data_IF_804524916002
#
_entry.id   IF_804524916002
#
_cell.length_a   1.000
_cell.length_b   1.000
_cell.length_c   1.000
_cell.angle_alpha   90.00
_cell.angle_beta   90.00
_cell.angle_gamma   90.00
#
_symmetry.space_group_name_H-M   'P 1'
#
loop_
_entity.id
_entity.type
_entity.pdbx_description
1 polymer ?
#
# COMPACT_ATOMS: atom_id res chain seq x y z
N UNK A 1 12.83 -10.63 -23.83
CA UNK A 1 11.26 -11.23 -23.52
C UNK A 1 11.58 -10.14 -22.04
N UNK A 2 12.30 -9.31 -21.33
CA UNK A 2 11.75 -8.47 -20.71
C UNK A 2 11.47 -6.76 -21.16
N UNK A 3 12.75 -6.01 -22.10
CA UNK A 3 12.04 -5.18 -22.47
C UNK A 3 10.51 -5.21 -23.10
N UNK A 4 10.05 -6.24 -23.57
CA UNK A 4 8.49 -6.21 -24.16
C UNK A 4 7.19 -6.27 -23.35
N UNK A 5 7.90 -6.39 -22.20
CA UNK A 5 7.11 -6.72 -20.91
C UNK A 5 6.87 -4.88 -20.20
N UNK A 6 8.36 -4.55 -20.90
CA UNK A 6 7.87 -3.40 -20.01
C UNK A 6 7.84 -2.43 -21.01
N UNK A 7 7.42 -2.15 -22.73
CA UNK A 7 7.04 -1.18 -23.67
C UNK A 7 5.61 -1.73 -23.27
N UNK A 8 5.20 -2.81 -23.06
CA UNK A 8 3.61 -3.13 -23.25
C UNK A 8 2.95 -2.93 -21.41
N UNK A 9 3.79 -2.72 -20.46
CA UNK A 9 3.54 -2.27 -19.26
C UNK A 9 3.39 -0.54 -19.42
N UNK A 10 3.91 0.05 -20.21
CA UNK A 10 4.50 1.47 -20.46
C UNK A 10 3.01 2.12 -21.28
N UNK A 11 2.49 1.14 -22.25
CA UNK A 11 1.25 1.50 -23.14
C UNK A 11 0.35 1.18 -22.45
N UNK A 12 0.16 0.15 -21.80
CA UNK A 12 -0.67 -0.13 -20.85
C UNK A 12 -1.22 1.12 -19.85
N UNK A 13 -0.39 1.90 -19.60
CA UNK A 13 -0.33 3.33 -18.27
C UNK A 13 -0.54 3.89 -18.98
N UNK A 14 0.20 3.96 -20.11
CA UNK A 14 -0.44 5.31 -21.22
C UNK A 14 -2.22 5.21 -22.07
N UNK A 15 -2.75 4.26 -22.12
CA UNK A 15 -3.76 3.98 -22.94
C UNK A 15 -4.83 4.07 -21.51
N UNK A 16 -4.41 3.58 -20.75
CA UNK A 16 -5.04 4.24 -19.07
C UNK A 16 -5.53 5.46 -18.91
N UNK A 17 -4.18 6.00 -19.05
CA UNK A 17 -4.31 7.37 -19.00
C UNK A 17 -5.41 8.05 -19.64
N UNK A 18 -4.71 7.96 -21.06
CA UNK A 18 -6.04 8.33 -22.55
C UNK A 18 -7.09 8.08 -21.73
N UNK A 19 -7.76 6.57 -21.83
CA UNK A 19 -8.98 6.30 -21.31
C UNK A 19 -9.44 7.25 -20.46
N UNK A 20 -8.60 7.74 -19.16
CA UNK A 20 -9.13 8.40 -18.29
C UNK A 20 -9.20 9.85 -18.29
N UNK A 21 -8.40 10.46 -18.97
CA UNK A 21 -8.83 11.70 -19.61
C UNK A 21 -10.08 11.87 -20.66
N UNK A 22 -10.08 11.06 -21.45
CA UNK A 22 -11.12 10.43 -22.50
C UNK A 22 -12.43 10.84 -21.68
N UNK A 23 -12.66 9.74 -20.47
CA UNK A 23 -13.92 9.71 -19.71
C UNK A 23 -13.51 11.25 -18.94
N UNK A 24 -13.02 11.83 -18.53
CA UNK A 24 -13.20 13.26 -17.91
C UNK A 24 -13.94 14.21 -19.10
N UNK A 25 -13.07 14.13 -20.05
CA UNK A 25 -13.97 14.64 -20.94
C UNK A 25 -15.21 14.64 -21.33
N UNK A 26 -15.71 13.35 -20.98
CA UNK A 26 -17.14 13.51 -21.17
C UNK A 26 -18.57 13.82 -20.23
N UNK A 27 -17.79 13.73 -19.42
CA UNK A 27 -18.55 14.47 -18.22
C UNK A 27 -18.74 15.93 -18.05
N UNK A 28 -20.23 16.41 -17.41
CA UNK A 28 -20.35 17.81 -17.47
C UNK A 28 -19.18 18.45 -16.32
N UNK A 29 -18.99 19.89 -16.86
CA UNK A 29 -18.00 20.60 -15.53
C UNK A 29 -18.36 20.71 -14.60
N UNK A 30 -19.33 20.53 -13.75
CA UNK A 30 -19.53 19.97 -12.40
C UNK A 30 -18.65 18.80 -12.06
N UNK A 31 -19.23 17.77 -12.73
CA UNK A 31 -19.09 16.29 -12.33
C UNK A 31 -17.19 16.42 -12.29
N UNK A 32 -16.93 16.92 -13.78
CA UNK A 32 -15.30 17.14 -13.96
C UNK A 32 -14.72 17.50 -13.20
N UNK A 33 -15.46 18.81 -12.27
CA UNK A 33 -14.35 19.34 -11.24
C UNK A 33 -14.47 18.45 -9.79
N UNK A 34 -15.56 17.52 -9.33
CA UNK A 34 -16.03 17.16 -8.26
C UNK A 34 -14.90 15.47 -8.62
N UNK A 35 -15.22 15.14 -9.61
CA UNK A 35 -14.45 13.95 -10.19
C UNK A 35 -12.56 14.48 -9.94
N UNK A 36 -11.86 15.30 -10.40
CA UNK A 36 -10.56 15.99 -10.06
C UNK A 36 -10.37 16.57 -8.62
N UNK A 37 -11.50 17.34 -7.42
CA UNK A 37 -11.68 17.09 -6.44
C UNK A 37 -11.35 15.75 -5.67
N UNK A 38 -11.80 14.91 -6.21
CA UNK A 38 -11.96 13.27 -5.50
C UNK A 38 -10.66 12.72 -6.09
N UNK A 39 -9.66 12.73 -7.31
CA UNK A 39 -8.91 12.28 -7.32
C UNK A 39 -7.74 13.27 -6.75
N UNK A 40 -7.32 14.46 -6.40
CA UNK A 40 -6.90 15.10 -4.94
C UNK A 40 -7.10 14.42 -3.50
N UNK A 41 -7.96 13.72 -3.66
CA UNK A 41 -8.33 13.89 -2.00
C UNK A 41 -9.16 14.60 -1.24
N UNK A 42 -9.94 15.62 -2.31
CA UNK A 42 -10.54 16.53 -1.46
C UNK A 42 -11.92 16.04 -0.98
N UNK A 43 -12.95 16.36 0.14
CA UNK A 43 -13.87 15.14 0.43
C UNK A 43 -14.76 15.90 -0.95
N UNK A 44 -15.38 15.48 -1.38
CA UNK A 44 -16.65 15.58 -2.41
C UNK A 44 -17.58 16.44 -1.89
N UNK A 45 -17.99 15.68 -1.28
CA UNK A 45 -19.43 16.24 -0.30
C UNK A 45 -19.81 17.27 -0.26
N UNK A 46 -18.33 17.99 0.73
CA UNK A 46 -18.34 19.20 1.31
C UNK A 46 -17.82 20.24 0.64
N UNK A 47 -17.27 19.69 -0.74
CA UNK A 47 -16.19 20.43 -1.82
C UNK A 47 -17.77 20.90 -2.95
N UNK A 48 -18.97 19.84 -3.07
CA UNK A 48 -19.99 19.79 -4.45
C UNK A 48 -21.07 21.15 -3.25
N UNK A 49 -21.69 20.63 -1.62
CA UNK A 49 -21.62 21.84 -1.46
C UNK A 49 -21.21 22.94 -0.97
N UNK A 50 -19.89 23.61 -0.80
CA UNK A 50 -19.33 24.42 -0.64
C UNK A 50 -19.59 25.45 -1.98
N UNK A 51 -19.30 24.52 -2.93
CA UNK A 51 -19.02 25.09 -4.63
C UNK A 51 -20.58 25.36 -5.12
N UNK A 52 -21.54 24.85 -4.54
CA UNK A 52 -22.86 24.85 -4.99
C UNK A 52 -23.27 26.14 -4.64
N UNK A 53 -23.06 26.33 -3.03
CA UNK A 53 -23.31 27.94 -2.27
C UNK A 53 -22.19 28.78 -2.94
N UNK A 54 -21.48 29.09 -3.17
CA UNK A 54 -20.28 29.94 -3.64
C UNK A 54 -21.12 30.24 -5.32
N UNK A 55 -21.31 29.82 -5.75
CA UNK A 55 -22.21 29.57 -6.70
C UNK A 55 -23.47 30.07 -6.92
N UNK A 56 -24.13 29.70 -5.97
CA UNK A 56 -25.45 30.54 -5.52
C UNK A 56 -25.55 31.78 -5.18
N UNK A 57 -24.62 32.55 -4.02
CA UNK A 57 -24.49 33.33 -3.49
C UNK A 57 -23.80 34.26 -4.29
N UNK A 58 -22.78 34.07 -4.92
CA UNK A 58 -22.03 34.78 -6.06
C UNK A 58 -23.09 35.47 -7.17
N UNK A 59 -23.93 34.91 -7.40
CA UNK A 59 -25.09 35.20 -8.51
C UNK A 59 -25.99 36.29 -7.69
N UNK A 60 -26.37 36.38 -6.69
CA UNK A 60 -27.20 37.35 -5.94
C UNK A 60 -26.77 38.52 -5.60
N UNK A 61 -27.22 40.00 -6.09
CA UNK A 61 -27.13 41.42 -6.23
C UNK A 61 -27.78 41.85 -5.18
N UNK A 62 -27.32 42.88 -4.49
CA UNK A 62 -28.17 43.69 -3.35
C UNK A 62 -29.59 43.68 -4.21
N UNK A 63 -29.37 44.23 -5.45
CA UNK A 63 -30.86 44.50 -5.93
C UNK A 63 -31.87 43.23 -5.75
N UNK A 64 -31.58 42.54 -5.30
CA UNK A 64 -32.66 40.87 -5.92
C UNK A 64 -33.19 41.15 -4.51
N UNK A 65 -32.62 41.65 -3.07
CA UNK A 65 -33.14 41.65 -2.12
C UNK A 65 -34.01 42.71 -2.12
N UNK A 66 -34.39 43.64 -2.57
CA UNK A 66 -35.38 44.57 -2.29
C UNK A 66 -36.66 43.67 -2.62
N UNK A 67 -37.42 44.28 -1.86
CA UNK A 67 -38.59 43.68 -1.65
C UNK A 67 -38.68 42.26 -1.80
N UNK A 68 -38.05 41.25 -1.28
CA UNK A 68 -38.11 40.10 -1.54
C UNK A 68 -37.68 39.70 -0.15
N UNK A 69 -38.28 39.37 0.83
CA UNK A 69 -38.27 38.95 2.16
C UNK A 69 -37.74 37.71 2.44
N UNK A 70 -38.05 36.63 1.44
CA UNK A 70 -37.85 35.32 0.88
C UNK A 70 -36.04 35.09 0.76
N UNK A 71 -35.54 35.88 0.03
CA UNK A 71 -34.17 35.96 -0.50
C UNK A 71 -33.55 36.65 1.18
N UNK A 72 -33.82 37.59 1.97
CA UNK A 72 -33.73 38.43 2.64
C UNK A 72 -33.43 37.11 3.84
N UNK A 73 -34.33 36.49 4.35
CA UNK A 73 -34.57 35.43 5.12
C UNK A 73 -33.44 34.84 4.55
N UNK A 74 -33.05 33.95 3.97
CA UNK A 74 -32.22 33.13 2.93
C UNK A 74 -30.74 33.36 3.20
N UNK A 75 -30.64 34.55 3.15
CA UNK A 75 -29.36 35.28 3.36
C UNK A 75 -28.77 35.60 4.74
N UNK A 76 -29.29 36.04 5.29
CA UNK A 76 -29.28 36.25 6.47
C UNK A 76 -28.89 35.18 7.50
N UNK A 77 -29.89 34.08 7.37
CA UNK A 77 -30.52 32.50 8.22
C UNK A 77 -29.04 32.02 7.77
N UNK A 78 -28.84 31.51 6.21
CA UNK A 78 -27.11 31.29 6.10
C UNK A 78 -26.52 31.93 6.60
N UNK A 79 -25.73 33.15 6.93
CA UNK A 79 -24.95 34.15 7.89
C UNK A 79 -24.94 33.89 8.89
N UNK A 80 -26.19 33.49 9.75
CA UNK A 80 -26.14 32.95 11.43
C UNK A 80 -25.70 31.43 11.67
N UNK A 81 -25.85 30.57 10.41
CA UNK A 81 -25.79 29.57 10.48
C UNK A 81 -24.03 29.01 10.52
N UNK A 82 -23.42 29.64 9.42
CA UNK A 82 -21.91 29.62 9.52
C UNK A 82 -21.13 30.29 10.29
N UNK A 83 -22.20 31.20 11.24
CA UNK A 83 -21.70 31.73 12.99
C UNK A 83 -22.31 30.90 13.89
N UNK A 84 -22.53 29.71 13.70
CA UNK A 84 -22.39 28.91 14.19
C UNK A 84 -23.99 28.63 15.36
N UNK A 85 -24.91 29.45 15.00
CA UNK A 85 -26.38 29.72 15.70
C UNK A 85 -27.41 28.16 15.31
N UNK A 86 -28.18 27.72 16.33
CA UNK A 86 -29.23 26.80 16.13
C UNK A 86 -29.81 27.38 15.02
N UNK A 87 -30.85 25.94 14.58
CA UNK A 87 -32.00 26.60 13.35
C UNK A 87 -33.06 27.49 14.68
N UNK A 88 -33.13 27.73 15.79
CA UNK A 88 -34.11 27.65 16.67
C UNK A 88 -33.79 29.18 16.79
N UNK A 89 -32.32 29.02 17.12
CA UNK A 89 -31.85 30.40 17.44
C UNK A 89 -31.84 31.77 16.11
N UNK A 90 -31.79 30.94 15.01
CA UNK A 90 -31.60 31.56 13.96
C UNK A 90 -33.42 31.91 13.60
N UNK A 91 -34.47 31.18 14.22
CA UNK A 91 -35.39 31.57 13.72
C UNK A 91 -36.14 33.08 14.71
N UNK A 92 -35.60 32.74 15.85
CA UNK A 92 -35.67 34.18 16.52
C UNK A 92 -35.04 35.48 16.09
N UNK A 93 -33.92 35.27 15.62
CA UNK A 93 -32.89 36.41 15.29
C UNK A 93 -33.69 36.94 14.15
N UNK A 94 -34.33 36.08 13.21
CA UNK A 94 -34.72 36.25 11.96
C UNK A 94 -36.06 37.21 12.24
N UNK A 95 -37.36 36.90 13.10
CA UNK A 95 -38.37 37.30 13.73
C UNK A 95 -38.05 38.76 14.48
N UNK A 96 -36.68 38.96 15.39
CA UNK A 96 -36.62 39.98 15.58
C UNK A 96 -36.30 41.04 15.23
N UNK A 97 -35.52 40.59 13.60
CA UNK A 97 -34.96 41.69 12.32
C UNK A 97 -36.29 41.97 11.52
N UNK A 98 -37.51 40.95 12.06
CA UNK A 98 -38.48 41.59 10.39
C UNK A 98 -39.46 42.58 11.82
N UNK A 99 -39.11 42.21 12.97
CA UNK A 99 -40.05 43.17 14.02
C UNK A 99 -39.66 44.68 13.97
N UNK A 100 -38.05 44.69 13.79
CA UNK A 100 -37.60 45.58 13.77
C UNK A 100 -36.94 46.19 12.38
N UNK A 101 -37.74 46.27 11.09
CA UNK A 101 -37.54 46.47 10.49
C UNK A 101 -35.99 46.64 9.48
N UNK A 102 -35.26 45.67 9.84
CA UNK A 102 -33.97 45.88 9.52
C UNK A 102 -33.26 44.86 8.90
N UNK A 103 -34.25 43.75 8.45
CA UNK A 103 -33.67 42.24 7.93
C UNK A 103 -32.99 42.79 6.54
N UNK A 104 -33.45 43.86 5.59
CA UNK A 104 -32.96 43.80 4.11
C UNK A 104 -31.38 44.62 4.80
N UNK A 105 -31.04 45.81 5.53
CA UNK A 105 -30.03 46.44 5.99
C UNK A 105 -29.05 45.06 6.56
N UNK A 106 -29.50 44.30 6.96
CA UNK A 106 -28.72 42.37 7.47
C UNK A 106 -28.79 41.75 6.39
N UNK A 107 -29.41 41.68 5.76
CA UNK A 107 -28.99 40.69 4.63
C UNK A 107 -27.75 41.49 3.67
N UNK A 108 -28.04 42.79 3.15
CA UNK A 108 -27.21 43.57 2.69
C UNK A 108 -25.77 43.45 3.74
N UNK A 109 -25.50 43.42 4.64
CA UNK A 109 -24.17 43.22 5.20
C UNK A 109 -23.97 41.77 5.01
N UNK A 110 -24.49 40.79 5.13
CA UNK A 110 -24.12 39.30 4.95
C UNK A 110 -24.34 39.04 3.70
N UNK A 111 -24.86 39.42 2.58
CA UNK A 111 -24.85 38.85 1.41
C UNK A 111 -22.83 38.73 0.79
N UNK A 112 -22.12 40.02 0.80
CA UNK A 112 -21.10 40.30 0.06
C UNK A 112 -19.66 39.03 1.08
N UNK A 113 -20.46 38.66 2.29
CA UNK A 113 -19.80 37.92 3.04
C UNK A 113 -19.69 36.08 2.40
N UNK A 114 -21.06 36.04 2.33
CA UNK A 114 -21.61 34.11 1.85
C UNK A 114 -19.93 33.86 0.81
N UNK A 115 -20.66 34.34 -0.51
CA UNK A 115 -19.74 34.44 -1.07
C UNK A 115 -17.97 34.28 -0.47
N UNK A 116 -17.45 34.79 -0.08
CA UNK A 116 -16.03 34.79 0.45
C UNK A 116 -15.87 33.68 1.24
N UNK A 117 -16.61 33.79 2.23
CA UNK A 117 -16.78 32.22 2.68
C UNK A 117 -16.53 31.10 2.23
N UNK A 118 -17.31 30.84 1.38
CA UNK A 118 -17.58 29.70 0.98
C UNK A 118 -16.12 29.17 -0.36
N UNK A 119 -15.62 30.29 -0.78
CA UNK A 119 -14.83 30.59 -1.76
C UNK A 119 -12.98 30.28 -0.80
N UNK A 120 -13.38 30.50 0.77
CA UNK A 120 -12.12 29.75 1.06
C UNK A 120 -12.44 28.60 1.45
N UNK A 121 -13.83 28.42 2.13
CA UNK A 121 -13.68 27.19 2.44
C UNK A 121 -13.56 26.10 1.21
N UNK A 122 -13.39 26.28 -0.02
CA UNK A 122 -13.07 25.93 -1.51
C UNK A 122 -11.10 25.72 -1.38
N UNK A 123 -10.65 26.72 -1.04
CA UNK A 123 -9.76 26.85 -1.19
C UNK A 123 -8.79 26.49 -0.50
N UNK A 124 -9.37 26.09 0.95
CA UNK A 124 -8.78 25.50 2.45
C UNK A 124 -8.39 24.14 2.11
N UNK A 125 -10.14 23.15 1.59
CA UNK A 125 -9.93 21.96 1.36
C UNK A 125 -8.94 21.59 0.00
N UNK A 126 -8.83 22.21 -1.03
CA UNK A 126 -7.69 22.06 -2.00
C UNK A 126 -6.35 22.30 -1.60
N UNK A 127 -5.89 23.23 -0.33
CA UNK A 127 -4.75 23.28 -0.10
C UNK A 127 -4.37 22.01 1.34
N UNK A 128 -5.28 21.69 1.44
CA UNK A 128 -5.38 20.51 2.68
C UNK A 128 -5.08 19.24 1.63
N UNK A 129 -5.93 18.96 0.93
CA UNK A 129 -5.31 18.03 0.33
C UNK A 129 -4.03 17.76 -0.94
N UNK A 130 -3.84 19.22 -1.19
CA UNK A 130 -2.28 19.42 -1.87
C UNK A 130 -1.31 18.97 -0.63
N UNK A 131 -1.24 19.28 0.65
CA UNK A 131 -0.46 19.61 1.63
C UNK A 131 -0.63 18.08 2.41
N UNK A 132 -1.47 17.38 2.06
CA UNK A 132 -1.72 15.40 2.64
C UNK A 132 -0.98 14.87 1.65
N UNK A 133 -1.51 15.36 0.01
CA UNK A 133 -0.57 14.20 -1.12
C UNK A 133 0.83 14.68 -0.92
N UNK A 134 1.21 15.98 -0.64
CA UNK A 134 2.79 16.08 -0.58
C UNK A 134 3.08 15.61 0.87
N UNK A 135 2.74 15.57 1.96
CA UNK A 135 2.94 15.26 3.04
C UNK A 135 3.15 13.21 2.54
N UNK A 136 2.45 12.47 2.50
CA UNK A 136 2.14 11.62 1.73
C UNK A 136 3.42 11.13 1.05
N UNK A 137 3.72 11.92 -0.08
CA UNK A 137 4.86 11.61 -1.04
C UNK A 137 6.35 11.81 -0.06
N UNK A 138 6.27 12.50 0.97
CA UNK A 138 7.37 12.84 1.15
C UNK A 138 7.74 11.83 2.42
N UNK A 139 6.53 11.54 2.96
CA UNK A 139 6.80 10.38 4.43
C UNK A 139 7.03 9.17 3.13
N UNK A 140 6.49 8.59 2.01
CA UNK A 140 7.02 7.41 1.02
C UNK A 140 8.57 8.15 1.19
N UNK A 141 8.98 9.03 0.19
CA UNK A 141 10.58 9.14 -0.06
C UNK A 141 11.47 8.90 1.10
N UNK A 142 10.77 9.58 1.92
CA UNK A 142 11.87 9.23 3.11
C UNK A 142 11.85 7.86 3.92
N UNK A 143 10.88 7.53 4.02
CA UNK A 143 10.80 5.70 4.03
C UNK A 143 11.93 4.72 3.21
N UNK A 144 11.60 5.10 2.04
CA UNK A 144 12.35 4.76 0.61
C UNK A 144 13.95 5.03 1.47
N UNK A 145 14.44 6.26 1.38
CA UNK A 145 15.67 6.99 1.31
C UNK A 145 16.37 6.20 2.55
N UNK A 146 15.52 6.41 4.02
CA UNK A 146 16.35 5.18 5.32
C UNK A 146 16.35 3.95 4.97
N UNK A 147 15.55 3.20 4.77
CA UNK A 147 15.42 2.39 3.94
C UNK A 147 16.53 1.80 3.12
N UNK A 148 16.97 2.75 2.26
CA UNK A 148 18.15 2.89 0.87
C UNK A 148 19.34 2.39 2.31
N UNK A 149 19.43 4.02 3.08
CA UNK A 149 20.78 4.03 3.74
C UNK A 149 20.80 2.94 4.80
N UNK A 150 20.18 2.19 5.55
CA UNK A 150 20.09 1.05 6.22
C UNK A 150 20.59 -0.07 5.51
N UNK A 151 20.29 -0.38 4.65
CA UNK A 151 20.89 -1.68 3.77
C UNK A 151 22.05 -1.06 2.99
N UNK A 152 22.51 0.19 2.84
CA UNK A 152 23.64 0.63 2.82
C UNK A 152 25.08 0.89 3.19
N UNK A 153 24.53 1.02 4.69
CA UNK A 153 25.33 0.96 5.53
C UNK A 153 25.64 -0.17 6.31
N UNK A 154 24.49 -1.35 6.07
CA UNK A 154 24.93 -2.21 6.89
C UNK A 154 25.94 -3.59 6.09
N UNK A 155 27.10 -3.77 6.81
CA UNK A 155 28.58 -3.56 6.07
C UNK A 155 28.07 -5.80 5.75
N UNK A 156 27.51 -6.67 6.56
CA UNK A 156 27.53 -7.61 7.07
C UNK A 156 25.82 -7.87 8.04
N UNK A 157 25.51 -9.10 7.00
CA UNK A 157 24.66 -9.82 8.38
C UNK A 157 24.42 -10.98 8.78
N UNK A 158 25.34 -11.59 8.13
CA UNK A 158 26.09 -13.20 8.31
C UNK A 158 27.29 -13.02 8.68
N UNK A 159 27.95 -12.96 10.09
CA UNK A 159 29.35 -13.00 10.32
C UNK A 159 30.38 -12.92 9.34
N UNK A 160 31.12 -12.49 8.76
CA UNK A 160 32.33 -12.83 7.60
C UNK A 160 31.59 -12.93 6.31
N UNK A 161 30.41 -12.78 6.18
CA UNK A 161 29.72 -12.16 4.37
C UNK A 161 29.06 -10.93 4.32
N UNK A 162 30.26 -10.34 3.99
CA UNK A 162 29.80 -9.26 3.39
C UNK A 162 28.82 -8.64 2.44
N UNK A 163 27.94 -7.71 2.35
CA UNK A 163 26.99 -7.43 1.37
C UNK A 163 27.87 -6.73 0.44
N UNK A 164 27.41 -7.35 -0.50
CA UNK A 164 28.05 -6.58 -1.82
C UNK A 164 26.79 -5.95 -2.39
N UNK A 165 27.25 -4.75 -3.50
CA UNK A 165 26.04 -3.89 -4.08
C UNK A 165 24.78 -5.16 -4.80
N UNK A 166 25.20 -6.14 -5.62
CA UNK A 166 24.29 -7.09 -6.01
C UNK A 166 23.02 -7.55 -5.14
N UNK A 167 23.99 -7.65 -3.56
CA UNK A 167 22.93 -8.26 -2.60
C UNK A 167 22.07 -7.41 -1.76
N UNK A 168 22.57 -6.31 -1.76
CA UNK A 168 22.00 -4.79 -1.65
C UNK A 168 20.85 -4.32 -2.03
N UNK A 169 21.22 -4.73 -3.94
CA UNK A 169 20.12 -4.09 -4.65
C UNK A 169 19.02 -4.95 -4.80
N UNK A 170 19.17 -6.01 -4.35
CA UNK A 170 18.21 -7.12 -4.12
C UNK A 170 17.71 -7.27 -3.22
N UNK A 171 17.51 -7.08 -2.08
CA UNK A 171 17.03 -6.86 -0.90
C UNK A 171 16.55 -5.99 -1.18
N UNK A 172 16.69 -4.40 -1.70
CA UNK A 172 15.99 -3.18 -2.28
C UNK A 172 14.93 -3.82 -2.42
N UNK A 173 14.91 -4.57 -3.98
CA UNK A 173 14.35 -4.87 -4.57
C UNK A 173 12.98 -5.99 -4.13
N UNK A 174 13.54 -6.92 -2.94
CA UNK A 174 12.21 -7.65 -2.21
C UNK A 174 11.14 -6.59 -1.47
N UNK A 175 12.04 -5.66 -0.94
CA UNK A 175 10.97 -4.68 0.08
C UNK A 175 10.71 -3.98 -1.07
N UNK A 176 10.79 -2.88 -1.95
CA UNK A 176 9.62 -2.52 -2.80
C UNK A 176 9.07 -2.53 -4.09
N UNK A 177 9.52 -3.64 -4.82
CA UNK A 177 8.89 -4.44 -6.03
C UNK A 177 7.82 -5.49 -5.64
N UNK A 178 6.02 -4.94 -6.27
CA UNK A 178 5.31 -5.76 -6.36
C UNK A 178 5.31 -7.09 -6.49
N UNK A 179 5.15 -8.16 -6.74
CA UNK A 179 5.30 -9.47 -7.89
C UNK A 179 3.83 -10.40 -7.59
N UNK A 180 2.96 -9.44 -6.46
CA UNK A 180 1.68 -10.56 -6.45
C UNK A 180 0.51 -9.41 -6.07
N UNK A 181 -0.57 -9.58 -6.63
CA UNK A 181 -1.57 -8.99 -5.27
C UNK A 181 -2.59 -9.84 -4.38
N UNK A 182 -2.73 -9.38 -3.22
CA UNK A 182 -3.88 -10.19 -2.42
C UNK A 182 -4.90 -10.08 -3.35
N UNK A 183 -5.64 -10.75 -2.43
CA UNK A 183 -7.50 -10.98 -2.66
C UNK A 183 -8.27 -9.21 -2.78
N UNK A 184 -7.70 -8.36 -2.43
CA UNK A 184 -8.33 -7.19 -2.10
C UNK A 184 -7.60 -6.26 -3.44
N UNK A 185 -6.73 -6.97 -3.86
CA UNK A 185 -6.11 -6.00 -5.02
C UNK A 185 -4.73 -5.39 -4.99
N UNK A 186 -4.14 -5.26 -3.46
CA UNK A 186 -3.22 -4.94 -3.24
C UNK A 186 -1.85 -5.19 -3.55
N UNK A 187 -0.70 -4.53 -3.88
CA UNK A 187 0.43 -5.09 -4.38
C UNK A 187 1.09 -5.68 -3.31
N UNK A 188 1.29 -6.96 -3.08
CA UNK A 188 3.07 -7.45 -2.08
C UNK A 188 3.88 -7.88 -3.10
N UNK A 189 4.95 -7.54 -2.20
CA UNK A 189 6.71 -7.77 -2.36
C UNK A 189 6.73 -9.16 -1.90
N UNK A 190 7.78 -9.68 -2.16
CA UNK A 190 8.08 -11.32 -2.23
C UNK A 190 7.75 -12.08 -1.37
N UNK A 191 8.31 -11.17 -0.05
CA UNK A 191 8.07 -11.75 1.07
C UNK A 191 6.69 -11.42 2.00
N UNK A 192 5.84 -10.56 1.82
CA UNK A 192 4.25 -10.45 1.59
C UNK A 192 3.50 -11.80 0.70
N UNK A 193 3.93 -11.68 -0.63
CA UNK A 193 3.14 -12.60 -1.45
C UNK A 193 3.54 -13.85 -0.22
N UNK A 194 4.99 -14.41 -0.16
CA UNK A 194 5.15 -15.57 0.49
C UNK A 194 5.17 -15.95 1.79
N UNK A 195 4.43 -14.68 2.55
CA UNK A 195 3.43 -14.64 3.58
C UNK A 195 1.84 -15.24 3.33
N UNK A 196 1.56 -14.73 2.17
CA UNK A 196 -0.16 -14.50 2.00
C UNK A 196 -0.03 -16.02 1.50
N UNK A 197 0.49 -16.83 1.11
CA UNK A 197 0.38 -18.57 0.51
C UNK A 197 0.66 -19.06 1.56
N UNK A 198 0.95 -19.15 2.97
CA UNK A 198 0.88 -19.78 3.85
C UNK A 198 0.84 -19.02 5.35
N UNK A 199 0.33 -18.46 5.56
CA UNK A 199 0.68 -17.49 6.95
C UNK A 199 0.98 -18.44 8.35
N UNK A 200 0.49 -19.37 8.19
CA UNK A 200 0.75 -20.21 9.58
C UNK A 200 2.19 -20.90 9.72
N UNK A 201 2.64 -21.17 8.24
CA UNK A 201 3.70 -21.96 8.14
C UNK A 201 4.92 -20.63 8.20
N UNK A 202 4.98 -19.41 7.03
CA UNK A 202 5.65 -18.38 7.87
C UNK A 202 6.03 -17.70 9.53
N UNK A 203 4.88 -17.56 9.99
CA UNK A 203 5.00 -17.12 11.27
C UNK A 203 5.43 -18.15 12.10
N UNK A 204 5.47 -19.33 11.98
CA UNK A 204 6.54 -20.54 12.66
C UNK A 204 7.69 -20.41 11.99
N UNK A 205 8.06 -20.05 10.94
CA UNK A 205 9.56 -19.89 10.75
C UNK A 205 10.28 -18.76 11.18
N UNK A 206 9.44 -17.69 11.33
CA UNK A 206 9.55 -16.55 12.30
C UNK A 206 10.33 -16.89 13.49
N UNK A 207 9.10 -17.59 14.45
CA UNK A 207 9.34 -17.85 15.80
C UNK A 207 10.39 -19.14 15.68
N UNK A 208 10.70 -19.94 14.43
CA UNK A 208 12.27 -20.79 14.83
C UNK A 208 13.22 -20.04 14.57
N UNK A 209 13.13 -19.03 13.82
CA UNK A 209 14.79 -18.18 13.60
C UNK A 209 14.96 -17.47 14.61
N UNK A 210 13.54 -17.06 15.16
CA UNK A 210 14.20 -16.13 16.12
C UNK A 210 14.74 -16.85 17.49
N UNK A 211 14.37 -17.82 17.59
CA UNK A 211 14.66 -18.93 18.90
C UNK A 211 15.70 -19.33 18.22
N UNK A 212 16.47 -19.49 17.35
CA UNK A 212 17.78 -19.71 16.50
C UNK A 212 18.60 -18.69 16.56
N UNK A 213 18.20 -17.50 17.50
CA UNK A 213 19.15 -16.59 17.59
C UNK A 213 19.30 -15.65 16.62
N UNK A 214 18.74 -15.80 15.27
CA UNK A 214 18.74 -15.04 13.75
C UNK A 214 18.36 -14.20 13.74
N UNK A 215 17.55 -13.46 14.72
CA UNK A 215 16.61 -11.90 15.16
C UNK A 215 17.35 -11.33 16.13
N UNK A 216 18.21 -11.95 16.54
CA UNK A 216 18.62 -11.02 18.33
C UNK A 216 19.45 -9.33 17.70
N UNK A 217 18.58 -8.06 18.19
CA UNK A 217 19.06 -6.97 18.25
C UNK A 217 19.30 -6.66 19.65
N UNK A 218 20.56 -5.88 19.44
CA UNK A 218 21.38 -5.32 20.82
C UNK A 218 20.31 -4.48 21.16
N UNK A 219 20.58 -3.83 22.57
CA UNK A 219 20.19 -2.14 23.02
C UNK A 219 20.08 -1.02 22.43
N UNK A 220 21.11 -1.44 21.40
CA UNK A 220 21.51 -0.17 20.41
C UNK A 220 20.91 -0.20 19.38
N UNK A 221 19.72 -1.39 18.90
CA UNK A 221 18.73 -1.27 17.95
C UNK A 221 19.57 -2.07 16.84
N UNK A 222 21.51 -2.70 16.75
CA UNK A 222 21.66 -3.04 15.99
C UNK A 222 21.55 -4.41 15.69
N UNK A 223 21.76 -5.32 14.96
CA UNK A 223 21.89 -6.32 14.66
C UNK A 223 22.91 -7.42 14.86
N UNK A 224 22.22 -8.16 15.68
CA UNK A 224 24.01 -9.16 16.36
C UNK A 224 23.12 -11.02 15.87
N UNK A 225 22.93 -11.39 14.99
CA UNK A 225 22.31 -12.35 14.70
C UNK A 225 23.36 -13.62 15.08
N UNK A 226 22.93 -14.53 16.35
CA UNK A 226 23.45 -15.82 16.43
C UNK A 226 23.57 -16.88 15.48
N UNK A 227 24.49 -17.06 14.79
CA UNK A 227 24.62 -18.02 13.68
C UNK A 227 25.49 -19.36 14.21
N UNK A 228 25.60 -19.56 15.68
CA UNK A 228 26.53 -20.18 16.37
C UNK A 228 26.06 -21.91 16.30
N UNK A 229 24.71 -22.06 16.21
CA UNK A 229 23.89 -22.91 16.18
C UNK A 229 23.84 -23.92 14.68
N UNK A 230 23.33 -22.85 13.91
CA UNK A 230 23.88 -23.22 12.76
C UNK A 230 25.34 -24.14 12.11
N UNK A 231 26.22 -22.97 12.57
CA UNK A 231 27.97 -23.55 12.15
C UNK A 231 28.29 -24.97 13.08
N UNK A 232 27.79 -25.01 14.14
CA UNK A 232 28.01 -26.21 14.73
C UNK A 232 27.35 -27.50 14.09
N UNK A 233 26.23 -27.59 13.50
CA UNK A 233 25.21 -28.06 13.10
C UNK A 233 25.83 -29.07 11.73
N UNK A 234 26.63 -27.70 10.62
CA UNK A 234 27.47 -27.81 9.87
C UNK A 234 28.52 -28.65 9.97
N UNK A 235 29.12 -27.99 10.64
CA UNK A 235 30.56 -28.82 10.94
C UNK A 235 30.08 -30.12 11.74
N UNK A 236 29.30 -30.43 12.51
CA UNK A 236 28.94 -31.73 12.87
C UNK A 236 28.95 -32.83 11.45
N UNK A 237 27.54 -32.09 10.71
CA UNK A 237 27.80 -32.83 9.54
C UNK A 237 28.55 -33.01 8.52
N UNK A 238 29.56 -32.36 8.04
CA UNK A 238 31.13 -32.27 7.78
C UNK A 238 31.62 -33.41 8.26
N UNK A 239 31.88 -33.50 9.81
CA UNK A 239 32.84 -34.65 10.08
C UNK A 239 32.05 -35.71 10.12
N UNK A 240 30.48 -36.13 10.66
CA UNK A 240 30.17 -37.16 10.24
C UNK A 240 30.22 -37.76 8.45
N UNK A 241 30.06 -36.87 7.66
CA UNK A 241 30.50 -36.99 6.16
C UNK A 241 31.92 -37.75 5.79
N UNK A 242 32.86 -36.71 6.64
CA UNK A 242 34.60 -37.14 6.07
C UNK A 242 34.65 -38.68 7.30
N UNK A 243 34.28 -39.07 8.23
CA UNK A 243 34.01 -40.07 9.27
C UNK A 243 33.38 -41.48 8.49
N UNK A 244 32.46 -41.29 7.69
CA UNK A 244 32.05 -42.18 7.18
C UNK A 244 32.51 -42.29 6.27
N UNK A 245 33.15 -41.42 5.30
CA UNK A 245 34.06 -41.94 4.45
C UNK A 245 35.58 -42.95 4.67
N UNK A 246 35.90 -42.45 5.99
CA UNK A 246 36.92 -43.10 6.40
C UNK A 246 36.70 -44.64 6.91
N UNK A 247 35.39 -44.66 7.63
CA UNK A 247 34.92 -45.47 7.87
C UNK A 247 34.82 -46.78 6.90
N UNK A 248 34.35 -46.11 5.90
CA UNK A 248 34.18 -47.08 4.82
C UNK A 248 35.11 -47.47 4.33
N UNK A 249 36.29 -46.62 4.10
CA UNK A 249 37.76 -46.88 3.80
C UNK A 249 38.46 -48.12 4.84
N UNK A 250 38.22 -48.64 5.71
CA UNK A 250 38.42 -49.23 6.87
C UNK A 250 38.16 -50.58 6.70
N UNK A 251 36.82 -51.07 5.70
CA UNK A 251 36.00 -52.26 5.83
C UNK A 251 36.35 -52.93 4.39
N UNK A 252 37.71 -52.99 3.45
CA UNK A 252 38.16 -54.15 2.76
C UNK A 252 39.10 -55.00 3.57
N UNK A 253 38.38 -55.86 4.30
CA UNK A 253 38.36 -57.35 4.06
C UNK A 253 39.90 -58.62 4.05
N UNK A 254 40.46 -58.74 5.16
CA UNK A 254 41.46 -59.92 4.94
C UNK A 254 41.00 -60.96 4.45
N UNK A 255 41.22 -61.64 3.56
CA UNK A 255 40.75 -63.51 2.97
C UNK A 255 39.31 -63.78 3.28
N UNK A 256 38.34 -64.24 2.26
CA UNK A 256 38.61 -65.48 2.43
C UNK A 256 37.83 -66.28 1.37
N UNK A 257 38.57 -66.98 0.47
CA UNK A 257 38.32 -67.82 -0.70
C UNK A 257 37.04 -68.26 -0.70
N UNK A 258 36.04 -68.44 -1.40
CA UNK A 258 35.12 -69.23 -2.16
C UNK A 258 34.74 -69.20 -3.47
N UNK A 259 34.83 -69.90 -3.97
CA UNK A 259 34.21 -70.46 -5.57
C UNK A 259 33.07 -70.80 -5.81
N UNK A 260 32.91 -69.97 -6.95
CA UNK A 260 30.96 -70.04 -7.25
C UNK A 260 30.66 -70.86 -8.38
N UNK A 261 30.23 -71.79 -8.21
CA UNK A 261 30.41 -73.02 -9.39
C UNK A 261 29.15 -72.16 -10.51
N UNK A 262 29.46 -72.33 -11.68
CA UNK A 262 28.17 -72.40 -12.84
C UNK A 262 26.57 -72.03 -12.43
N UNK A 263 26.56 -71.07 -13.51
CA UNK A 263 24.97 -70.93 -13.70
C UNK A 263 25.09 -71.20 -15.40
N UNK A 264 24.54 -72.47 -15.48
CA UNK A 264 23.87 -72.29 -16.78
C UNK A 264 22.02 -73.38 -16.33
N UNK A 265 21.35 -73.09 -17.62
CA UNK A 265 19.97 -73.92 -17.52
C UNK A 265 18.96 -73.86 -16.97
N UNK A 266 17.98 -72.73 -17.47
CA UNK A 266 16.69 -73.46 -17.80
C UNK A 266 15.61 -73.79 -16.67
N UNK A 267 14.51 -72.84 -16.90
CA UNK A 267 12.95 -73.28 -16.55
C UNK A 267 12.37 -72.27 -15.41
N UNK A 268 11.57 -71.47 -16.50
CA UNK A 268 10.00 -71.09 -15.96
C UNK A 268 9.31 -70.43 -17.29
N UNK A 269 9.18 -71.21 -18.28
CA UNK A 269 8.31 -70.47 -19.50
C UNK A 269 6.46 -71.45 -18.82
N UNK A 270 6.52 -70.92 -17.35
CA UNK A 270 5.13 -71.08 -16.88
C UNK A 270 3.84 -70.84 -16.51
N UNK A 271 3.73 -69.36 -17.67
CA UNK A 271 2.82 -68.38 -17.20
C UNK A 271 1.84 -68.11 -18.28
N UNK A 272 2.49 -68.04 -19.60
CA UNK A 272 2.24 -67.37 -20.32
C UNK A 272 0.93 -68.00 -21.65
N UNK A 273 0.97 -69.39 -21.90
CA UNK A 273 0.40 -69.90 -22.80
C UNK A 273 -0.55 -70.75 -22.61
N UNK A 274 -1.38 -70.60 -21.20
CA UNK A 274 -2.79 -71.41 -21.74
C UNK A 274 -3.84 -70.61 -20.66
N UNK A 275 -3.99 -69.74 -21.87
CA UNK A 275 -5.52 -68.70 -21.48
C UNK A 275 -6.09 -69.25 -23.28
N UNK A 276 -6.80 -70.07 -23.73
CA UNK A 276 -7.38 -70.39 -24.03
C UNK A 276 -8.06 -71.68 -24.24
N UNK A 277 -9.00 -71.93 -24.12
CA UNK A 277 -10.27 -72.92 -23.86
C UNK A 277 -10.75 -73.58 -22.42
#
# INVERSE_FOLDING_TARGET
AAALRELSAISMQEMVKQGVENYKGTLTDQDRALYEAKEKGVPVDAYGMAKHNFDKWSKVKTEDLKENEKLQIEVVSKGLEIKGFTKDEIAEEIEGYKALENLEAKAEKVLPLLPKRFKGEITDMEESAAADDKSRKDKIRSGVARMKSFIDNTPEIIPGIKLNKPTRDKIMNSMTQPIANDEQGKPLNPVMATKNRNPQAFEMMIHYYHQLGLFNIDENGQMKPDFSKIVKNVKTETVDSLRSIFESKEKHVAGTTTVKQTTDDEGDEFGKAFGRI
#
